data_IF_650107087469
#
_entry.id   IF_650107087469
#
_cell.length_a   1.000
_cell.length_b   1.000
_cell.length_c   1.000
_cell.angle_alpha   90.00
_cell.angle_beta   90.00
_cell.angle_gamma   90.00
#
_symmetry.space_group_name_H-M   'P 1'
#
loop_
_entity.id
_entity.type
_entity.pdbx_description
1 polymer ?
#
# COMPACT_ATOMS: atom_id res chain seq x y z
N UNK A 1 -12.96 -0.32 -30.31
CA UNK A 1 -13.14 -1.62 -30.67
C UNK A 1 -12.09 -2.10 -30.29
N UNK A 2 -10.82 -2.03 -29.72
CA UNK A 2 -10.03 -3.25 -29.19
C UNK A 2 -11.07 -4.44 -27.89
N UNK A 3 -11.47 -3.74 -27.18
CA UNK A 3 -12.58 -3.91 -25.64
C UNK A 3 -13.09 -5.18 -26.39
N UNK A 4 -14.04 -5.05 -27.63
CA UNK A 4 -14.84 -5.65 -28.45
C UNK A 4 -14.03 -7.09 -28.56
N UNK A 5 -13.26 -7.07 -29.43
CA UNK A 5 -12.06 -7.67 -29.66
C UNK A 5 -11.79 -9.04 -28.98
N UNK A 6 -11.20 -8.21 -27.96
CA UNK A 6 -10.76 -9.63 -26.69
C UNK A 6 -11.75 -9.74 -25.95
N UNK A 7 -13.44 -9.03 -25.82
CA UNK A 7 -14.36 -9.51 -25.31
C UNK A 7 -14.48 -10.99 -25.91
N UNK A 8 -14.91 -10.63 -27.22
CA UNK A 8 -15.19 -11.88 -28.28
C UNK A 8 -14.34 -12.97 -27.83
N UNK A 9 -12.71 -12.94 -27.99
CA UNK A 9 -12.05 -14.22 -27.96
C UNK A 9 -12.21 -14.47 -26.44
N UNK A 10 -12.15 -14.28 -25.75
CA UNK A 10 -12.50 -14.15 -23.88
C UNK A 10 -13.07 -15.49 -24.07
N UNK A 11 -15.00 -14.57 -24.40
CA UNK A 11 -16.06 -15.20 -24.19
C UNK A 11 -16.05 -16.84 -25.45
N UNK A 12 -15.35 -16.55 -26.40
CA UNK A 12 -15.27 -17.71 -27.05
C UNK A 12 -14.73 -18.91 -26.10
N UNK A 13 -13.30 -18.52 -25.69
CA UNK A 13 -13.14 -19.28 -24.55
C UNK A 13 -14.05 -20.09 -23.46
N UNK A 14 -14.11 -21.60 -23.77
CA UNK A 14 -14.82 -22.30 -22.74
C UNK A 14 -14.57 -23.04 -21.74
N UNK A 15 -13.34 -22.92 -21.44
CA UNK A 15 -12.03 -24.18 -21.06
C UNK A 15 -12.29 -23.58 -19.18
N UNK A 16 -12.93 -22.78 -19.12
CA UNK A 16 -13.28 -21.99 -17.65
C UNK A 16 -14.22 -23.05 -17.15
N UNK A 17 -15.14 -23.65 -17.73
CA UNK A 17 -16.49 -24.78 -17.74
C UNK A 17 -16.06 -25.87 -18.51
N UNK A 18 -15.41 -26.61 -18.91
CA UNK A 18 -14.89 -27.93 -19.27
C UNK A 18 -15.23 -29.28 -18.58
N UNK A 19 -15.71 -28.94 -17.12
CA UNK A 19 -15.46 -30.17 -15.91
C UNK A 19 -16.83 -29.55 -15.64
N UNK A 20 -17.55 -30.67 -15.69
CA UNK A 20 -18.79 -30.68 -15.05
C UNK A 20 -18.99 -30.27 -13.33
N UNK A 21 -17.43 -30.78 -12.32
CA UNK A 21 -17.34 -30.33 -11.27
C UNK A 21 -16.06 -30.10 -11.02
N UNK A 22 -16.02 -28.86 -9.87
CA UNK A 22 -14.68 -28.45 -9.34
C UNK A 22 -14.16 -28.31 -7.98
N UNK A 23 -12.93 -28.35 -7.34
CA UNK A 23 -13.20 -28.25 -6.06
C UNK A 23 -13.19 -27.28 -5.72
N UNK A 24 -14.34 -27.12 -4.08
CA UNK A 24 -14.76 -26.14 -3.44
C UNK A 24 -13.50 -25.84 -2.65
N UNK A 25 -13.51 -24.58 -1.80
CA UNK A 25 -12.86 -24.15 -0.69
C UNK A 25 -13.44 -24.94 0.56
N UNK A 26 -14.19 -25.14 0.76
CA UNK A 26 -14.48 -26.28 2.07
C UNK A 26 -14.43 -27.66 2.11
N UNK A 27 -13.64 -28.22 0.96
CA UNK A 27 -12.57 -29.39 0.62
C UNK A 27 -13.77 -30.54 0.03
N UNK A 28 -15.00 -29.61 -0.28
CA UNK A 28 -16.21 -30.56 -1.13
C UNK A 28 -16.02 -30.38 -1.84
N UNK A 29 -16.94 -30.66 -3.62
CA UNK A 29 -16.68 -30.68 -4.93
C UNK A 29 -18.26 -29.33 -4.83
N UNK A 30 -18.20 -28.85 -5.90
CA UNK A 30 -18.78 -27.55 -6.22
C UNK A 30 -19.13 -28.23 -7.71
N UNK A 31 -20.86 -28.45 -8.33
CA UNK A 31 -20.77 -28.57 -9.71
C UNK A 31 -21.40 -27.01 -10.25
N UNK A 32 -20.59 -27.41 -11.64
CA UNK A 32 -21.01 -26.84 -12.78
C UNK A 32 -22.63 -26.15 -12.58
N UNK A 33 -22.80 -25.06 -12.85
CA UNK A 33 -24.29 -24.07 -12.64
C UNK A 33 -24.60 -23.18 -13.83
N UNK A 34 -24.31 -23.56 -15.10
CA UNK A 34 -24.58 -22.44 -16.11
C UNK A 34 -23.47 -21.60 -16.12
N UNK A 35 -23.38 -20.09 -17.39
CA UNK A 35 -22.73 -19.03 -17.35
C UNK A 35 -23.61 -18.36 -16.68
N UNK A 36 -22.65 -17.10 -16.21
CA UNK A 36 -23.22 -15.42 -15.66
C UNK A 36 -22.25 -14.75 -16.40
N UNK A 37 -23.46 -13.57 -17.07
CA UNK A 37 -22.16 -11.93 -16.95
C UNK A 37 -21.41 -11.42 -16.06
N UNK A 38 -20.50 -10.87 -16.92
CA UNK A 38 -19.87 -9.77 -15.73
C UNK A 38 -19.64 -8.40 -16.73
N UNK A 39 -19.86 -7.53 -16.23
CA UNK A 39 -19.35 -6.23 -16.94
C UNK A 39 -18.26 -5.82 -16.29
N UNK A 40 -17.02 -6.00 -16.85
CA UNK A 40 -15.36 -5.43 -16.58
C UNK A 40 -15.01 -3.98 -17.37
N UNK A 41 -14.69 -3.22 -16.21
CA UNK A 41 -13.85 -1.99 -16.47
C UNK A 41 -12.53 -2.40 -17.37
N UNK A 42 -11.95 -2.39 -18.67
CA UNK A 42 -10.88 -2.68 -18.75
C UNK A 42 -10.05 -1.46 -19.06
N UNK A 43 -8.48 -1.46 -18.94
CA UNK A 43 -8.24 -0.22 -20.33
C UNK A 43 -7.88 0.06 -21.45
N UNK A 44 -8.85 -1.05 -21.80
CA UNK A 44 -9.44 -1.08 -23.47
C UNK A 44 -10.56 -0.71 -24.04
N UNK A 45 -11.62 -0.25 -22.41
CA UNK A 45 -12.80 0.09 -22.60
C UNK A 45 -13.42 -0.97 -21.55
N UNK A 46 -14.75 -0.87 -21.98
CA UNK A 46 -16.05 -1.79 -20.69
C UNK A 46 -16.07 -2.93 -21.98
N UNK A 47 -15.80 -4.12 -21.03
CA UNK A 47 -16.52 -5.54 -21.51
C UNK A 47 -17.54 -6.56 -20.58
N UNK A 48 -18.54 -7.22 -21.22
CA UNK A 48 -19.21 -8.01 -20.78
C UNK A 48 -18.37 -9.24 -20.97
N UNK A 49 -18.36 -9.86 -19.90
CA UNK A 49 -17.73 -11.32 -20.06
C UNK A 49 -18.56 -12.07 -19.56
N UNK A 50 -19.15 -13.43 -20.64
CA UNK A 50 -19.51 -14.92 -20.21
C UNK A 50 -18.71 -15.49 -19.24
N UNK A 51 -18.82 -15.91 -18.25
CA UNK A 51 -18.01 -16.95 -16.81
C UNK A 51 -18.61 -18.21 -16.30
N UNK A 52 -18.28 -19.40 -16.73
CA UNK A 52 -18.41 -20.16 -15.90
C UNK A 52 -18.85 -20.56 -14.09
N UNK A 53 -19.88 -20.56 -13.39
CA UNK A 53 -20.91 -20.28 -12.35
C UNK A 53 -20.36 -21.98 -11.86
N UNK A 54 -19.25 -22.30 -10.70
CA UNK A 54 -19.93 -23.41 -10.05
C UNK A 54 -20.31 -22.87 -8.71
N UNK A 55 -21.19 -23.50 -8.46
CA UNK A 55 -22.04 -24.14 -6.76
C UNK A 55 -21.65 -25.41 -5.73
N UNK A 56 -21.27 -25.41 -5.07
CA UNK A 56 -21.16 -26.34 -3.63
C UNK A 56 -22.38 -26.24 -3.10
N UNK A 57 -23.43 -27.28 -3.14
CA UNK A 57 -24.38 -27.72 -2.35
C UNK A 57 -23.90 -28.06 -0.99
N UNK A 58 -22.73 -27.78 -0.54
CA UNK A 58 -22.64 -28.05 1.21
C UNK A 58 -21.97 -26.73 1.29
N UNK A 59 -21.41 -26.11 1.53
CA UNK A 59 -21.41 -24.69 2.39
C UNK A 59 -22.06 -23.75 1.25
N UNK A 60 -22.79 -24.25 0.26
CA UNK A 60 -23.64 -23.14 -0.44
C UNK A 60 -23.12 -22.28 -1.27
N UNK A 61 -21.50 -21.92 -1.07
CA UNK A 61 -20.53 -20.78 -2.12
C UNK A 61 -20.85 -21.02 -3.38
N UNK A 62 -20.67 -20.09 -3.83
CA UNK A 62 -20.07 -20.00 -5.70
C UNK A 62 -18.99 -19.16 -6.06
N UNK A 63 -18.46 -19.88 -7.09
CA UNK A 63 -17.41 -19.21 -7.45
C UNK A 63 -16.96 -19.29 -9.19
N UNK A 64 -16.33 -18.60 -9.67
CA UNK A 64 -16.06 -17.89 -11.39
C UNK A 64 -14.50 -18.57 -10.93
N UNK A 65 -14.26 -20.03 -12.12
CA UNK A 65 -12.57 -20.15 -12.07
C UNK A 65 -12.21 -18.54 -13.16
N UNK A 66 -12.88 -18.34 -14.14
CA UNK A 66 -12.60 -17.15 -14.87
C UNK A 66 -12.15 -16.34 -14.35
N UNK A 67 -13.06 -15.58 -13.33
CA UNK A 67 -12.49 -14.43 -12.50
C UNK A 67 -11.11 -14.42 -11.71
N UNK A 68 -10.81 -15.70 -10.99
CA UNK A 68 -9.84 -15.99 -10.31
C UNK A 68 -8.93 -16.19 -11.66
N UNK A 69 -8.44 -16.56 -12.56
CA UNK A 69 -7.51 -16.68 -13.63
C UNK A 69 -7.50 -15.24 -14.58
N UNK A 70 -8.62 -14.47 -14.49
CA UNK A 70 -8.56 -12.74 -14.69
C UNK A 70 -7.94 -12.17 -13.42
N UNK A 71 -7.99 -12.27 -12.17
CA UNK A 71 -7.90 -11.37 -11.24
C UNK A 71 -9.21 -10.33 -10.95
N UNK A 72 -9.91 -10.52 -11.26
CA UNK A 72 -11.78 -9.89 -11.08
C UNK A 72 -12.20 -10.23 -9.97
N UNK A 73 -12.03 -11.05 -9.15
CA UNK A 73 -13.02 -12.00 -7.89
C UNK A 73 -13.71 -10.76 -7.27
N UNK A 74 -12.94 -10.05 -6.56
CA UNK A 74 -12.97 -9.09 -6.11
C UNK A 74 -14.47 -7.17 -6.76
N UNK A 75 -14.10 -7.22 -8.35
CA UNK A 75 -14.57 -6.31 -8.38
C UNK A 75 -14.91 -6.43 -10.32
N UNK A 76 -15.30 -5.17 -10.66
CA UNK A 76 -15.97 -4.88 -11.64
C UNK A 76 -14.84 -4.45 -12.75
N UNK A 77 -13.37 -4.32 -12.25
CA UNK A 77 -12.51 -3.60 -12.80
C UNK A 77 -11.49 -4.25 -13.40
N UNK A 78 -10.55 -4.38 -14.26
CA UNK A 78 -8.96 -5.08 -14.62
C UNK A 78 -8.16 -4.91 -13.64
N UNK A 79 -7.35 -5.92 -13.39
CA UNK A 79 -5.87 -5.33 -12.57
C UNK A 79 -4.90 -4.33 -13.19
N UNK A 80 -5.44 -4.07 -14.89
CA UNK A 80 -4.69 -2.94 -14.90
C UNK A 80 -5.77 -1.43 -14.47
N UNK A 81 -6.33 -1.59 -14.83
CA UNK A 81 -7.48 -0.14 -14.58
C UNK A 81 -7.44 -0.04 -12.88
N UNK A 82 -7.27 -1.24 -12.23
CA UNK A 82 -6.93 -1.38 -10.50
C UNK A 82 -5.69 -0.35 -10.18
N UNK A 83 -4.72 -0.94 -11.18
CA UNK A 83 -3.42 0.01 -10.56
C UNK A 83 -3.74 0.96 -10.81
N UNK A 84 -4.29 1.74 -12.67
CA UNK A 84 -4.67 3.27 -12.76
C UNK A 84 -5.10 4.33 -11.24
N UNK A 85 -5.94 3.00 -10.88
CA UNK A 85 -7.09 3.80 -9.41
C UNK A 85 -5.41 4.21 -8.27
N UNK A 86 -5.21 3.10 -7.83
CA UNK A 86 -4.30 2.98 -7.09
C UNK A 86 -3.30 4.13 -7.05
N UNK A 87 -2.62 4.39 -8.08
CA UNK A 87 -1.92 5.53 -8.46
C UNK A 87 -2.52 6.88 -8.73
N UNK A 88 -3.73 7.06 -9.29
CA UNK A 88 -4.15 8.71 -8.97
C UNK A 88 -4.65 8.78 -7.60
N UNK A 89 -5.32 7.57 -7.18
CA UNK A 89 -5.87 7.99 -5.88
C UNK A 89 -4.82 8.33 -4.12
N UNK A 90 -3.56 8.01 -5.15
CA UNK A 90 -2.42 8.25 -3.80
C UNK A 90 -1.72 9.55 -4.62
N UNK A 91 -2.04 10.48 -5.48
CA UNK A 91 -1.46 11.84 -5.50
C UNK A 91 -2.59 12.58 -5.62
N UNK A 92 -3.54 12.88 -6.17
CA UNK A 92 -5.02 13.66 -6.29
C UNK A 92 -6.12 13.26 -5.43
N UNK A 93 -6.80 14.25 -5.49
CA UNK A 93 -8.04 13.81 -5.40
C UNK A 93 -9.29 12.62 -5.72
N UNK A 94 -9.77 11.94 -5.43
CA UNK A 94 -10.87 10.86 -6.26
C UNK A 94 -11.40 11.30 -7.59
N UNK A 95 -12.05 12.82 -6.81
CA UNK A 95 -12.63 13.47 -8.07
C UNK A 95 -11.59 13.72 -9.07
N UNK A 96 -10.59 14.14 -8.96
CA UNK A 96 -9.40 14.64 -10.26
C UNK A 96 -9.06 13.51 -10.86
N UNK A 97 -8.81 12.52 -9.73
CA UNK A 97 -8.38 10.94 -10.03
C UNK A 97 -9.13 10.31 -11.23
N UNK A 98 -10.52 10.21 -10.89
CA UNK A 98 -11.59 9.91 -11.58
C UNK A 98 -11.54 10.87 -13.20
N UNK A 99 -11.37 12.14 -12.92
CA UNK A 99 -11.47 13.14 -14.16
C UNK A 99 -10.04 12.61 -15.07
N UNK A 100 -8.83 12.62 -14.54
CA UNK A 100 -7.38 12.47 -15.03
C UNK A 100 -7.95 10.95 -16.36
N UNK A 101 -7.85 9.83 -14.86
CA UNK A 101 -8.56 8.37 -15.31
C UNK A 101 -9.08 8.52 -16.91
N UNK A 102 -10.24 9.16 -17.19
CA UNK A 102 -10.99 9.51 -18.22
C UNK A 102 -10.67 10.21 -19.21
N UNK A 103 -9.46 11.42 -19.10
CA UNK A 103 -8.86 12.00 -20.37
C UNK A 103 -7.79 11.58 -20.55
N UNK A 104 -6.85 11.13 -20.01
CA UNK A 104 -5.21 10.69 -20.64
C UNK A 104 -5.83 9.57 -20.56
N UNK A 105 -6.72 8.25 -20.30
CA UNK A 105 -6.75 6.58 -20.55
C UNK A 105 -8.27 6.05 -20.91
N UNK A 106 -9.19 7.25 -21.38
CA UNK A 106 -10.48 7.21 -21.47
C UNK A 106 -11.11 5.98 -20.83
N UNK A 107 -10.78 5.67 -19.68
CA UNK A 107 -11.42 4.97 -18.81
C UNK A 107 -12.12 5.63 -17.72
N UNK A 108 -13.66 5.48 -17.87
CA UNK A 108 -14.82 5.85 -17.44
C UNK A 108 -14.92 5.13 -15.96
N UNK A 109 -14.42 5.38 -14.90
CA UNK A 109 -14.43 5.28 -13.35
C UNK A 109 -15.19 5.98 -12.49
N UNK A 110 -16.38 6.30 -11.53
CA UNK A 110 -16.73 6.99 -10.83
C UNK A 110 -15.60 7.53 -10.37
N UNK A 111 -15.76 9.02 -9.05
CA UNK A 111 -15.18 9.10 -7.87
C UNK A 111 -14.97 7.83 -6.56
N UNK A 112 -16.28 7.89 -6.48
CA UNK A 112 -16.77 6.70 -5.77
C UNK A 112 -15.81 5.60 -5.33
N UNK A 113 -16.15 4.72 -6.62
CA UNK A 113 -15.38 3.96 -7.09
C UNK A 113 -14.12 3.74 -7.13
N UNK A 114 -13.13 4.83 -7.48
CA UNK A 114 -12.11 5.50 -7.33
C UNK A 114 -11.29 5.39 -5.63
N UNK A 115 -12.10 6.00 -5.04
CA UNK A 115 -12.43 6.28 -3.46
C UNK A 115 -12.09 4.90 -2.94
N UNK A 116 -13.15 3.80 -3.27
CA UNK A 116 -13.60 2.54 -2.99
C UNK A 116 -12.55 1.36 -2.91
N UNK A 117 -11.72 1.79 -3.85
CA UNK A 117 -11.11 1.14 -4.66
C UNK A 117 -9.54 1.52 -4.22
N UNK A 118 -9.15 2.57 -4.16
CA UNK A 118 -7.76 3.06 -3.20
C UNK A 118 -8.28 2.70 -2.14
N UNK A 119 -8.88 3.04 -1.10
CA UNK A 119 -9.08 2.61 0.10
C UNK A 119 -8.88 1.33 0.78
N UNK A 120 -9.30 0.19 -0.25
CA UNK A 120 -9.24 -1.17 -0.23
C UNK A 120 -7.94 -1.09 -0.61
N UNK A 121 -6.51 -1.02 -2.00
CA UNK A 121 -5.84 -1.28 -1.75
C UNK A 121 -4.58 -0.80 -1.14
N UNK A 122 -5.01 0.23 -0.55
CA UNK A 122 -4.34 0.69 0.77
C UNK A 122 -4.35 -0.24 2.23
N UNK A 123 -5.45 -0.50 2.11
CA UNK A 123 -5.54 -1.79 3.46
C UNK A 123 -4.83 -2.65 2.77
N UNK A 124 -5.23 -3.29 1.73
CA UNK A 124 -4.20 -4.65 1.55
C UNK A 124 -2.64 -4.40 1.51
N UNK A 125 -2.24 -2.95 0.90
CA UNK A 125 -0.41 -2.58 1.16
C UNK A 125 -0.42 -2.76 2.74
N UNK A 126 -1.33 -2.26 3.36
CA UNK A 126 -0.72 -2.10 4.97
C UNK A 126 -0.84 -3.51 5.38
N UNK A 127 -1.42 -4.44 4.87
CA UNK A 127 -1.88 -5.58 5.74
C UNK A 127 -0.28 -5.98 5.66
N UNK A 128 0.09 -6.27 3.86
CA UNK A 128 1.04 -6.82 2.91
C UNK A 128 2.02 -6.20 3.98
N UNK A 129 2.26 -5.00 4.38
CA UNK A 129 3.82 -4.60 5.06
C UNK A 129 3.67 -4.77 6.07
N UNK A 130 2.91 -5.37 7.02
CA UNK A 130 2.90 -5.83 8.54
C UNK A 130 3.94 -7.62 8.60
N UNK A 131 3.03 -8.77 7.36
CA UNK A 131 3.41 -9.60 6.79
C UNK A 131 4.59 -10.50 5.92
N UNK A 132 4.56 -9.37 5.10
CA UNK A 132 6.02 -9.13 4.29
C UNK A 132 7.21 -8.05 4.79
N UNK A 133 8.05 -8.70 5.74
CA UNK A 133 9.03 -7.92 6.01
C UNK A 133 10.52 -8.24 5.29
N UNK A 134 10.60 -8.85 4.72
CA UNK A 134 12.16 -10.01 4.34
C UNK A 134 12.77 -8.65 3.11
N UNK A 135 14.08 -8.79 3.33
CA UNK A 135 14.71 -7.99 2.27
C UNK A 135 14.25 -8.19 0.83
N UNK A 136 14.02 -6.70 0.41
CA UNK A 136 13.36 -6.05 -0.86
C UNK A 136 14.43 -6.67 -1.90
N UNK A 137 15.69 -7.03 -1.57
CA UNK A 137 16.58 -6.78 -3.03
C UNK A 137 17.93 -7.78 -2.05
N UNK A 138 18.56 -8.73 -2.51
CA UNK A 138 19.93 -8.76 -2.58
C UNK A 138 20.88 -8.16 -2.97
N UNK A 139 21.05 -7.27 -3.64
CA UNK A 139 21.52 -6.27 -4.20
C UNK A 139 23.28 -5.45 -2.60
N UNK A 140 24.08 -5.49 -3.59
CA UNK A 140 25.44 -5.39 -2.33
C UNK A 140 24.76 -4.15 -1.38
N UNK A 141 25.06 -3.89 -0.11
CA UNK A 141 25.06 -3.43 1.05
C UNK A 141 25.61 -1.64 0.55
N UNK A 142 25.07 -0.31 0.33
CA UNK A 142 25.58 1.18 0.31
C UNK A 142 26.88 0.55 1.97
N UNK A 143 27.96 1.41 2.00
CA UNK A 143 28.83 1.70 3.05
C UNK A 143 27.81 2.08 4.20
N UNK A 144 27.05 3.25 3.88
CA UNK A 144 26.37 4.23 4.63
C UNK A 144 24.69 4.19 4.30
N UNK A 145 23.85 3.58 5.23
CA UNK A 145 22.47 3.95 5.55
C UNK A 145 21.87 4.97 6.27
N UNK A 146 21.02 5.63 6.05
CA UNK A 146 20.26 6.62 6.62
C UNK A 146 18.93 6.63 6.81
N UNK A 147 18.51 6.20 7.99
CA UNK A 147 17.37 6.18 8.28
C UNK A 147 16.32 7.89 8.91
N UNK A 148 15.57 7.96 8.57
CA UNK A 148 14.89 9.22 8.72
C UNK A 148 13.56 9.32 9.45
N UNK A 149 13.49 9.90 10.22
CA UNK A 149 12.50 9.85 11.08
C UNK A 149 11.63 11.18 11.35
N UNK A 150 10.67 11.13 11.13
CA UNK A 150 9.92 12.98 11.34
C UNK A 150 8.43 12.45 11.14
N UNK A 151 7.62 13.70 11.32
CA UNK A 151 6.61 13.56 12.25
C UNK A 151 5.80 14.97 11.57
N UNK A 152 4.36 15.11 11.14
CA UNK A 152 3.99 15.83 10.38
C UNK A 152 2.56 16.00 10.68
N UNK A 153 1.84 17.01 10.70
CA UNK A 153 -0.05 17.16 11.43
C UNK A 153 -0.53 17.49 9.75
N UNK A 154 -1.63 16.24 9.34
CA UNK A 154 -2.52 16.37 8.60
C UNK A 154 -3.61 16.29 9.21
N UNK A 155 -4.31 17.84 8.46
CA UNK A 155 -5.47 18.02 8.46
C UNK A 155 -6.57 16.89 8.79
N UNK A 156 -7.42 16.97 9.62
CA UNK A 156 -8.56 15.96 9.43
C UNK A 156 -9.88 16.00 9.60
N UNK A 157 -10.80 15.63 8.69
CA UNK A 157 -12.35 15.63 9.64
C UNK A 157 -12.89 15.25 11.18
N UNK A 158 -13.54 16.31 11.66
CA UNK A 158 -14.05 16.08 12.59
C UNK A 158 -14.43 14.90 13.35
N UNK A 159 -14.76 13.95 12.97
CA UNK A 159 -15.09 12.21 13.05
C UNK A 159 -13.79 11.41 12.93
N UNK A 160 -12.57 11.84 12.65
CA UNK A 160 -11.75 11.42 12.82
C UNK A 160 -10.71 11.94 13.89
N UNK A 161 -10.94 13.52 14.30
CA UNK A 161 -10.84 13.99 15.62
C UNK A 161 -11.45 13.48 17.21
N UNK A 162 -12.40 12.80 16.79
CA UNK A 162 -13.13 12.45 18.48
C UNK A 162 -12.34 12.00 19.46
N UNK A 163 -12.34 12.33 20.58
CA UNK A 163 -11.58 12.11 21.58
C UNK A 163 -10.37 11.79 21.43
N UNK A 164 -9.74 12.69 20.19
CA UNK A 164 -8.65 13.15 20.41
C UNK A 164 -7.45 14.40 21.14
N UNK A 165 -6.79 14.54 21.62
CA UNK A 165 -6.14 15.77 22.79
C UNK A 165 -5.83 16.39 21.16
N UNK A 166 -5.80 17.47 21.39
CA UNK A 166 -4.90 18.82 20.76
C UNK A 166 -4.33 19.89 21.12
N UNK A 167 -3.79 20.35 20.37
CA UNK A 167 -2.62 21.38 21.07
C UNK A 167 -3.47 23.05 20.69
N UNK A 168 -4.89 23.17 20.88
CA UNK A 168 -5.77 24.45 20.65
C UNK A 168 -6.19 24.65 22.31
N UNK A 169 -6.32 26.01 22.40
CA UNK A 169 -6.66 26.39 23.73
C UNK A 169 -7.94 25.43 24.58
N UNK A 170 -9.08 25.16 23.31
CA UNK A 170 -9.89 24.22 24.26
C UNK A 170 -9.72 22.88 24.27
N UNK A 171 -8.32 22.70 24.20
CA UNK A 171 -7.81 21.14 23.92
C UNK A 171 -8.33 20.34 22.66
N UNK A 172 -8.99 21.26 21.41
CA UNK A 172 -9.51 20.32 20.68
C UNK A 172 -8.38 19.76 19.76
N UNK A 173 -8.78 18.99 18.64
CA UNK A 173 -7.29 18.46 17.81
C UNK A 173 -8.39 19.13 16.35
N UNK A 174 -6.99 19.41 15.50
CA UNK A 174 -7.57 19.73 14.08
C UNK A 174 -6.46 19.01 13.36
N UNK A 175 -5.70 18.26 13.76
CA UNK A 175 -4.63 17.07 12.76
C UNK A 175 -4.57 16.39 13.43
N UNK A 176 -4.17 15.46 12.78
CA UNK A 176 -3.62 13.99 13.23
C UNK A 176 -2.08 13.94 12.65
N UNK A 177 -1.13 13.21 13.52
CA UNK A 177 0.34 13.09 13.25
C UNK A 177 0.73 12.12 12.38
N UNK A 178 0.74 12.43 11.20
CA UNK A 178 1.35 11.38 10.05
C UNK A 178 2.86 11.29 10.25
N UNK A 179 3.26 9.78 11.12
CA UNK A 179 4.76 9.56 11.28
C UNK A 179 5.39 8.77 9.77
N UNK A 180 6.56 9.24 9.52
CA UNK A 180 7.53 8.72 8.18
C UNK A 180 8.54 8.19 9.02
N UNK A 181 8.74 6.93 8.56
CA UNK A 181 10.27 6.23 8.21
C UNK A 181 10.76 6.30 7.13
N UNK A 182 11.94 6.95 6.72
CA UNK A 182 12.63 7.00 5.43
C UNK A 182 13.95 6.20 5.20
N UNK A 183 13.97 5.33 4.58
CA UNK A 183 15.76 4.91 4.38
C UNK A 183 16.33 4.81 2.83
N UNK A 184 17.44 5.55 2.85
CA UNK A 184 18.52 5.78 1.66
C UNK A 184 19.70 5.54 1.91
N UNK A 185 20.46 5.80 0.73
CA UNK A 185 22.06 5.88 0.72
C UNK A 185 21.72 6.71 -0.19
N UNK A 186 23.38 7.58 0.44
CA UNK A 186 23.60 8.55 0.12
C UNK A 186 25.60 8.93 -0.55
N UNK A 187 25.62 7.57 -1.01
CA UNK A 187 27.17 7.35 -1.88
C UNK A 187 27.53 8.39 -2.56
N UNK A 188 26.19 9.26 -3.86
CA UNK A 188 27.15 9.42 -4.84
C UNK A 188 27.24 11.10 -4.33
N UNK A 189 27.80 11.85 -4.85
CA UNK A 189 28.29 13.32 -4.80
C UNK A 189 28.01 14.21 -6.19
N UNK A 190 27.46 15.32 -5.64
CA UNK A 190 27.22 16.48 -5.99
C UNK A 190 27.89 16.91 -6.78
N UNK A 191 27.71 18.15 -7.31
CA UNK A 191 28.51 18.92 -8.00
C UNK A 191 29.32 20.05 -7.54
N UNK A 192 28.79 20.15 -5.47
CA UNK A 192 29.69 20.96 -4.57
C UNK A 192 30.10 19.74 -3.91
N UNK A 193 30.46 18.68 -3.95
CA UNK A 193 31.31 17.52 -3.17
C UNK A 193 30.10 17.14 -2.60
N UNK A 194 28.83 17.48 -2.03
CA UNK A 194 28.06 17.16 -1.30
C UNK A 194 27.52 15.49 -1.28
N UNK A 195 27.29 15.32 -0.27
CA UNK A 195 26.61 13.62 -0.02
C UNK A 195 25.06 13.92 -1.16
N UNK A 196 24.50 13.77 -1.84
CA UNK A 196 23.24 13.41 -2.56
C UNK A 196 22.55 12.06 -2.63
N UNK A 197 21.60 12.00 -2.23
CA UNK A 197 20.76 10.94 -2.31
C UNK A 197 20.89 9.36 -3.80
N UNK A 198 21.39 8.54 -3.48
CA UNK A 198 21.72 7.70 -4.68
C UNK A 198 20.25 7.37 -5.40
N UNK A 199 20.50 7.80 -6.43
CA UNK A 199 19.07 7.26 -7.36
C UNK A 199 18.26 5.94 -7.61
N UNK A 200 17.04 6.12 -6.91
CA UNK A 200 16.42 4.97 -6.56
C UNK A 200 16.19 4.11 -5.04
N UNK A 201 16.97 5.12 -4.41
CA UNK A 201 17.51 4.00 -3.07
C UNK A 201 16.92 4.45 -1.83
N UNK A 202 15.95 5.46 -2.13
CA UNK A 202 14.80 6.46 -1.19
C UNK A 202 13.62 4.92 -0.76
N UNK A 203 13.25 4.24 0.77
CA UNK A 203 12.01 3.99 0.65
C UNK A 203 11.48 4.89 1.74
N UNK A 204 9.86 4.74 1.62
CA UNK A 204 8.84 5.65 2.35
C UNK A 204 8.18 4.24 2.79
N UNK A 205 7.80 4.50 4.58
CA UNK A 205 6.64 4.06 4.63
C UNK A 205 6.31 5.11 6.18
N UNK A 206 5.07 5.23 5.57
CA UNK A 206 4.09 6.44 6.66
C UNK A 206 2.77 5.71 7.16
N UNK A 207 2.42 6.09 8.34
CA UNK A 207 1.33 5.93 8.96
C UNK A 207 0.82 6.94 9.99
N UNK A 208 -0.41 7.08 9.99
CA UNK A 208 -0.76 7.61 11.69
C UNK A 208 -0.79 6.74 12.67
N UNK A 209 -0.01 6.56 13.31
CA UNK A 209 0.66 5.44 13.84
C UNK A 209 0.68 6.33 15.32
N UNK A 210 0.35 5.44 16.68
CA UNK A 210 1.55 5.75 17.87
C UNK A 210 2.94 5.44 18.14
N UNK A 211 3.89 6.60 18.05
CA UNK A 211 5.26 6.30 18.81
C UNK A 211 5.65 5.63 20.17
N UNK A 212 4.33 6.02 21.18
CA UNK A 212 4.54 5.83 22.21
C UNK A 212 4.52 4.33 22.51
N UNK A 213 5.39 3.92 23.64
CA UNK A 213 5.71 2.56 24.04
C UNK A 213 5.75 2.45 25.75
N UNK A 214 5.24 2.05 26.37
CA UNK A 214 5.53 2.01 28.00
C UNK A 214 6.55 0.73 28.16
N UNK A 215 7.37 0.99 29.66
CA UNK A 215 8.20 -0.31 29.60
C UNK A 215 7.22 -1.36 30.43
N UNK A 216 5.89 -1.39 30.63
CA UNK A 216 4.90 -2.18 30.86
C UNK A 216 4.84 -2.92 29.81
N UNK A 217 4.76 -2.22 28.51
CA UNK A 217 3.78 -2.73 27.09
C UNK A 217 5.22 -4.10 26.55
N UNK A 218 3.96 -5.02 26.31
CA UNK A 218 4.52 -6.23 25.72
C UNK A 218 4.91 -6.44 24.83
N UNK A 219 5.09 -5.21 23.55
CA UNK A 219 5.43 -5.17 22.44
C UNK A 219 5.40 -3.92 22.58
N UNK A 220 6.34 -3.53 21.47
CA UNK A 220 6.32 -1.85 21.06
C UNK A 220 5.22 -0.95 19.83
N UNK A 221 5.43 0.09 20.22
CA UNK A 221 3.85 0.87 19.89
C UNK A 221 4.15 0.85 18.12
N UNK A 222 2.96 1.08 17.20
CA UNK A 222 2.84 0.22 16.12
C UNK A 222 4.04 1.33 15.04
N UNK A 223 3.95 2.29 15.53
CA UNK A 223 4.48 2.88 14.72
C UNK A 223 6.76 2.13 14.81
N UNK A 224 7.01 2.19 16.26
CA UNK A 224 8.30 1.73 16.53
C UNK A 224 8.07 0.41 15.84
N UNK A 225 7.45 -0.39 15.97
CA UNK A 225 6.89 -1.84 14.53
C UNK A 225 7.65 -1.59 13.03
N UNK A 226 6.61 -0.31 12.36
CA UNK A 226 6.50 -0.40 11.24
C UNK A 226 8.38 0.25 11.09
N UNK A 227 9.02 1.25 12.09
CA UNK A 227 10.17 0.86 11.48
C UNK A 227 10.92 -0.59 11.47
N UNK A 228 10.39 -0.87 12.79
CA UNK A 228 11.92 -2.24 12.71
C UNK A 228 11.53 -2.84 11.55
N UNK A 229 9.84 -2.84 10.68
CA UNK A 229 9.68 -3.77 9.72
C UNK A 229 10.65 -2.97 8.42
N UNK A 230 10.66 -1.56 8.22
CA UNK A 230 11.21 -1.36 7.00
C UNK A 230 13.12 -1.20 7.11
N UNK A 231 13.51 -1.33 8.15
CA UNK A 231 15.15 -1.15 8.59
C UNK A 231 15.07 -2.34 8.35
N UNK A 232 14.12 -3.55 8.63
CA UNK A 232 14.74 -5.40 8.07
C UNK A 232 14.72 -5.61 6.35
N UNK A 233 13.05 -4.88 6.10
CA UNK A 233 12.93 -4.92 4.69
C UNK A 233 14.63 -4.70 3.76
N UNK A 234 15.06 -3.37 4.34
CA UNK A 234 16.18 -2.23 4.20
C UNK A 234 17.21 -2.90 4.19
N UNK A 235 17.53 -3.81 5.09
CA UNK A 235 18.77 -4.29 6.22
C UNK A 235 19.53 -3.57 6.55
N UNK A 236 18.89 -2.22 7.11
CA UNK A 236 19.94 -1.05 7.76
C UNK A 236 20.40 -1.48 9.10
N UNK A 237 20.44 -2.00 9.76
CA UNK A 237 21.50 -2.85 10.64
C UNK A 237 22.59 -3.40 10.15
N UNK A 238 22.43 -3.97 8.64
CA UNK A 238 23.88 -4.55 8.34
C UNK A 238 24.77 -3.78 7.47
N UNK A 239 24.63 -2.69 7.35
CA UNK A 239 25.01 -1.58 6.60
C UNK A 239 26.41 -1.40 7.64
N UNK A 240 27.79 -1.22 6.96
CA UNK A 240 29.10 -0.36 7.31
C UNK A 240 28.89 0.45 8.67
N UNK A 241 27.91 1.62 7.75
CA UNK A 241 27.60 2.99 8.67
C UNK A 241 25.73 2.96 8.49
N UNK A 242 25.71 3.01 10.10
CA UNK A 242 24.20 3.45 10.01
C UNK A 242 23.74 5.07 10.88
N UNK A 243 23.29 5.58 10.18
CA UNK A 243 23.07 7.48 10.28
C UNK A 243 21.29 6.96 10.70
N UNK A 244 20.79 8.05 11.89
CA UNK A 244 19.35 8.61 12.17
C UNK A 244 19.20 9.26 12.39
N UNK A 245 18.23 10.27 11.25
CA UNK A 245 18.09 11.83 11.00
C UNK A 245 16.65 12.03 11.51
N UNK A 246 16.63 13.16 12.46
CA UNK A 246 15.34 13.76 13.09
C UNK A 246 15.61 14.84 13.66
N UNK A 247 14.17 15.62 13.76
CA UNK A 247 13.74 16.90 14.17
C UNK A 247 13.76 17.19 15.44
N UNK A 248 14.47 16.28 16.26
CA UNK A 248 14.88 16.54 17.40
C UNK A 248 13.79 15.88 18.70
N UNK A 249 12.56 15.84 18.35
CA UNK A 249 11.42 15.15 18.76
C UNK A 249 11.62 14.52 19.66
N UNK A 250 11.26 13.56 21.10
CA UNK A 250 12.13 12.81 21.49
C UNK A 250 11.51 10.69 21.66
N UNK A 251 10.49 11.17 21.16
CA UNK A 251 10.12 9.46 20.56
C UNK A 251 10.80 9.03 19.27
N UNK A 252 11.45 9.77 18.52
CA UNK A 252 12.67 9.82 17.45
C UNK A 252 14.08 8.61 18.28
N UNK A 253 14.45 9.47 19.08
CA UNK A 253 15.91 9.13 19.82
C UNK A 253 15.54 8.32 20.49
N UNK A 254 14.30 7.65 20.96
CA UNK A 254 13.93 6.66 21.85
C UNK A 254 13.90 5.70 20.99
N UNK A 255 13.12 5.72 19.92
CA UNK A 255 13.02 4.73 18.59
C UNK A 255 14.60 4.05 18.48
N UNK A 256 15.67 5.20 17.88
CA UNK A 256 16.84 4.85 17.81
C UNK A 256 17.70 4.45 19.13
N UNK A 257 17.23 4.86 19.82
CA UNK A 257 18.38 3.78 21.40
C UNK A 257 17.91 2.96 21.35
N UNK A 258 16.80 2.26 21.37
CA UNK A 258 15.84 0.88 21.37
C UNK A 258 16.30 -0.10 20.29
N UNK A 259 15.98 0.83 19.35
CA UNK A 259 15.96 0.01 17.97
C UNK A 259 17.71 -0.50 17.33
N UNK A 260 18.38 0.57 17.68
CA UNK A 260 19.87 0.58 16.47
C UNK A 260 20.58 1.86 17.65
N UNK A 261 21.17 1.01 18.60
CA UNK A 261 22.06 1.98 19.61
C UNK A 261 23.44 2.19 19.29
N UNK A 262 23.71 1.66 18.17
CA UNK A 262 25.05 1.74 17.05
C UNK A 262 25.00 2.76 16.13
N UNK A 263 24.14 3.10 16.02
CA UNK A 263 23.97 4.10 14.58
C UNK A 263 24.06 5.82 15.46
N UNK A 264 24.55 6.39 13.94
CA UNK A 264 24.65 7.81 14.61
C UNK A 264 23.59 8.33 14.13
N UNK A 265 23.23 9.13 15.28
CA UNK A 265 21.98 10.03 15.87
C UNK A 265 22.71 11.24 15.08
N UNK A 266 22.25 12.38 14.60
CA UNK A 266 22.07 13.55 13.99
C UNK A 266 20.57 14.05 13.76
N UNK A 267 20.89 15.30 14.79
CA UNK A 267 19.73 16.19 14.95
C UNK A 267 19.44 16.96 13.25
N UNK A 268 18.85 17.27 12.67
CA UNK A 268 18.78 17.78 11.47
C UNK A 268 18.77 19.54 11.72
N UNK A 269 19.59 19.96 11.02
CA UNK A 269 20.33 21.49 10.81
C UNK A 269 18.72 22.39 10.57
N UNK A 270 17.96 21.91 10.15
CA UNK A 270 16.68 22.77 9.39
C UNK A 270 16.30 23.40 11.22
N UNK A 271 15.86 21.98 12.17
CA UNK A 271 15.10 22.21 13.09
C UNK A 271 15.93 22.74 14.55
N UNK A 272 17.12 23.03 14.06
CA UNK A 272 17.38 23.71 15.28
C UNK A 272 18.07 25.16 15.05
N UNK A 273 17.47 25.63 15.85
CA UNK A 273 16.75 27.26 15.60
C UNK A 273 18.48 27.62 16.72
#
# INVERSE_FOLDING_TARGET
>A
MAARLIQKHLNADHSDGSQSRLPCSCGQTARYAGRRRKCVQSALGAMELERAYYHCRDCGAGFFPRDRNLKIEHGSVSPAVLRMIGTVGAMVSFEEGSTLLQELAGVKVESKQVERWAEKLGAEIAADEKLNSQPSDSAPLPKTLYLGLDGTGVPMRSSELAGKPGKQADGSAKTREVKLCTIWSAEARGRDERPQRDVGSVSYSAAIESAATLDTDAVPSEFTQRVLREATRRRFPRAERTVILGDGAAWIWKIAQELFPRAVQIVDRFHVK
#
